data_IF_215078371037
#
_entry.id   IF_215078371037
#
_cell.length_a   1.000
_cell.length_b   1.000
_cell.length_c   1.000
_cell.angle_alpha   90.00
_cell.angle_beta   90.00
_cell.angle_gamma   90.00
#
_symmetry.space_group_name_H-M   'P 1'
#
loop_
_entity.id
_entity.type
_entity.pdbx_description
1 polymer ?
#
# COMPACT_ATOMS: atom_id res chain seq x y z
N UNK A 1 13.83 7.54 1.68
CA UNK A 1 12.75 6.95 1.31
C UNK A 1 11.73 7.56 0.43
N UNK A 2 12.01 8.78 0.75
CA UNK A 2 10.47 9.64 0.25
C UNK A 2 11.18 10.12 -1.14
N UNK A 3 12.50 10.27 -1.61
CA UNK A 3 13.26 10.52 -2.91
C UNK A 3 12.52 9.51 -3.76
N UNK A 4 12.73 8.15 -3.34
CA UNK A 4 12.37 6.76 -4.13
C UNK A 4 10.79 6.77 -4.39
N UNK A 5 9.95 7.46 -3.39
CA UNK A 5 8.63 7.25 -3.36
C UNK A 5 8.35 8.40 -4.20
N UNK A 6 8.68 9.13 -4.17
CA UNK A 6 8.48 10.62 -5.45
C UNK A 6 8.56 10.60 -6.57
N UNK A 7 9.59 9.58 -6.99
CA UNK A 7 10.39 9.43 -8.34
C UNK A 7 9.29 8.09 -8.70
N UNK A 8 9.05 7.39 -8.57
CA UNK A 8 8.04 6.33 -8.80
C UNK A 8 6.64 6.97 -9.16
N UNK A 9 5.75 7.50 -8.24
CA UNK A 9 4.85 8.25 -8.31
C UNK A 9 4.72 9.63 -9.24
N UNK A 10 6.07 10.36 -9.51
CA UNK A 10 5.77 10.87 -10.87
C UNK A 10 5.85 10.07 -12.12
N UNK A 11 6.06 9.37 -12.30
CA UNK A 11 5.85 8.13 -13.18
C UNK A 11 4.55 7.49 -13.41
N UNK A 12 3.98 7.34 -12.77
CA UNK A 12 2.99 6.62 -12.19
C UNK A 12 1.94 7.96 -12.60
N UNK A 13 2.11 9.36 -12.18
CA UNK A 13 1.32 10.82 -12.54
C UNK A 13 1.35 10.63 -13.75
N UNK A 14 1.81 10.19 -14.44
CA UNK A 14 2.05 10.68 -15.99
C UNK A 14 0.93 9.49 -17.08
N UNK A 15 0.45 8.52 -16.33
CA UNK A 15 -0.63 7.37 -16.62
C UNK A 15 -1.84 8.02 -16.76
N UNK A 16 -2.77 7.69 -17.66
CA UNK A 16 -4.12 7.98 -17.77
C UNK A 16 -5.15 8.15 -16.79
N UNK A 17 -6.15 8.55 -15.85
CA UNK A 17 -7.13 8.82 -14.76
C UNK A 17 -6.31 7.99 -13.75
N UNK A 18 -5.21 8.17 -13.44
CA UNK A 18 -4.70 8.20 -12.02
C UNK A 18 -4.78 8.87 -11.26
N UNK A 19 -4.89 8.85 -9.87
CA UNK A 19 -4.96 9.82 -8.88
C UNK A 19 -3.84 9.23 -7.81
N UNK A 20 -2.78 9.98 -7.06
CA UNK A 20 -1.77 8.91 -6.07
C UNK A 20 -2.00 9.89 -4.82
N UNK A 21 -1.89 9.13 -3.67
CA UNK A 21 -1.60 9.75 -2.04
C UNK A 21 -0.65 8.89 -1.68
N UNK A 22 -0.23 9.56 -0.62
CA UNK A 22 0.75 8.47 0.27
C UNK A 22 0.40 9.37 1.83
N UNK A 23 0.18 8.74 2.64
CA UNK A 23 -0.16 8.42 4.35
C UNK A 23 0.95 7.93 5.25
N UNK A 24 1.63 8.48 6.05
CA UNK A 24 2.46 8.13 7.30
C UNK A 24 1.50 6.81 7.64
N UNK A 25 2.05 5.94 8.39
CA UNK A 25 1.78 4.74 8.95
C UNK A 25 2.08 4.90 10.50
N UNK A 26 3.58 4.83 10.76
CA UNK A 26 4.04 4.69 11.90
C UNK A 26 5.54 5.29 11.74
N UNK A 27 6.15 5.89 12.74
CA UNK A 27 7.38 6.47 12.68
C UNK A 27 7.68 5.82 14.59
N UNK A 28 8.47 5.26 14.60
CA UNK A 28 8.78 4.50 15.60
C UNK A 28 10.19 4.30 16.35
N UNK A 29 10.74 4.53 17.72
CA UNK A 29 12.55 3.99 17.51
C UNK A 29 12.86 2.91 16.86
N UNK A 30 13.90 2.13 16.97
CA UNK A 30 14.26 0.88 17.03
C UNK A 30 15.04 0.83 18.18
N UNK A 31 15.54 -0.42 18.82
CA UNK A 31 16.65 -0.44 20.01
C UNK A 31 17.47 -1.85 19.17
N UNK A 32 18.43 -1.53 18.94
CA UNK A 32 19.90 -3.05 19.00
C UNK A 32 20.19 -3.46 20.99
N UNK A 33 20.26 -4.64 20.63
CA UNK A 33 20.64 -5.23 21.96
C UNK A 33 22.44 -5.22 21.95
N UNK A 34 22.93 -4.21 22.55
CA UNK A 34 24.30 -4.57 22.87
C UNK A 34 25.00 -5.57 24.51
N UNK A 35 25.63 -6.36 23.92
CA UNK A 35 26.04 -7.51 24.96
C UNK A 35 27.51 -7.07 25.55
N UNK A 36 27.18 -6.00 26.07
CA UNK A 36 28.37 -5.61 27.53
C UNK A 36 29.10 -6.67 28.39
N UNK A 37 30.35 -7.09 28.50
CA UNK A 37 31.30 -8.21 29.08
C UNK A 37 31.50 -6.62 30.31
N UNK A 38 30.57 -6.70 31.25
CA UNK A 38 31.34 -6.49 32.40
C UNK A 38 32.03 -7.30 33.27
N UNK A 39 32.86 -6.93 33.81
CA UNK A 39 33.86 -7.83 34.45
C UNK A 39 33.84 -8.34 35.56
N UNK A 40 32.78 -8.15 36.21
CA UNK A 40 31.88 -8.48 37.50
C UNK A 40 30.27 -9.64 37.35
N UNK A 41 30.11 -8.98 35.65
CA UNK A 41 28.48 -9.60 35.24
C UNK A 41 28.64 -10.72 34.64
N UNK A 42 27.85 -11.61 34.40
CA UNK A 42 27.97 -12.97 33.19
C UNK A 42 27.55 -12.97 32.54
N UNK A 43 26.69 -11.95 31.89
CA UNK A 43 25.66 -10.98 30.13
C UNK A 43 24.89 -9.66 30.84
N UNK A 44 25.32 -9.03 30.52
CA UNK A 44 24.33 -7.84 30.62
C UNK A 44 23.25 -7.12 29.15
N UNK A 45 22.15 -7.74 28.60
CA UNK A 45 21.88 -7.03 27.41
C UNK A 45 21.38 -6.01 27.74
N UNK A 46 21.76 -4.72 26.49
CA UNK A 46 21.15 -3.52 27.38
C UNK A 46 20.05 -2.93 25.42
N UNK A 47 19.08 -2.29 25.79
CA UNK A 47 18.55 -1.64 24.55
C UNK A 47 19.60 -0.12 24.30
N UNK A 48 19.77 0.07 23.23
CA UNK A 48 20.34 0.80 22.44
C UNK A 48 19.81 1.70 21.63
N UNK A 49 19.14 3.24 21.78
CA UNK A 49 18.28 3.35 20.46
C UNK A 49 19.65 3.07 19.28
N UNK A 50 19.00 2.17 18.37
CA UNK A 50 19.80 2.26 17.30
C UNK A 50 19.25 2.96 15.92
N UNK A 51 18.03 3.58 16.03
CA UNK A 51 17.50 4.63 15.25
C UNK A 51 15.99 4.84 14.98
N UNK A 52 15.21 4.80 13.86
CA UNK A 52 13.83 5.06 13.57
C UNK A 52 13.53 4.33 12.33
N UNK A 53 11.98 3.74 12.68
CA UNK A 53 11.28 2.68 11.73
C UNK A 53 10.08 3.66 11.07
N UNK A 54 10.11 3.98 9.57
CA UNK A 54 9.26 5.03 8.87
C UNK A 54 8.46 3.77 8.05
N UNK A 55 7.14 3.94 8.10
CA UNK A 55 6.13 3.19 7.58
C UNK A 55 5.46 4.13 7.00
N UNK A 56 5.24 4.14 5.56
CA UNK A 56 4.19 4.99 4.78
C UNK A 56 3.37 4.04 3.78
N UNK A 57 2.47 4.31 3.44
CA UNK A 57 1.65 3.64 2.46
C UNK A 57 1.21 4.99 1.16
N UNK A 58 1.25 4.09 -0.22
CA UNK A 58 1.14 4.20 -1.20
C UNK A 58 -0.28 4.01 -1.69
N UNK A 59 -1.53 5.10 -2.01
CA UNK A 59 -2.80 4.98 -2.43
C UNK A 59 -2.56 5.23 -4.13
N UNK A 60 -3.10 4.16 -4.55
CA UNK A 60 -3.14 3.77 -6.30
C UNK A 60 -4.52 4.21 -6.81
N UNK A 61 -5.20 5.46 -6.68
CA UNK A 61 -6.75 4.86 -7.28
C UNK A 61 -6.75 5.07 -9.10
N UNK A 62 -7.40 4.64 -10.09
CA UNK A 62 -6.97 3.82 -11.22
C UNK A 62 -8.37 3.55 -11.75
N UNK A 63 -8.93 3.92 -13.05
CA UNK A 63 -10.10 3.43 -13.89
C UNK A 63 -9.44 1.73 -14.59
N UNK A 64 -8.48 2.06 -14.97
CA UNK A 64 -7.86 0.90 -15.74
C UNK A 64 -7.58 -0.17 -15.43
N UNK A 65 -8.02 -1.26 -15.30
CA UNK A 65 -7.64 -2.89 -14.19
C UNK A 65 -5.61 -3.22 -15.43
N UNK A 66 -5.70 -2.59 -16.42
CA UNK A 66 -4.67 -3.03 -17.18
C UNK A 66 -3.37 -2.43 -16.68
N UNK A 67 -3.60 -1.40 -16.20
CA UNK A 67 -2.80 -0.21 -15.58
C UNK A 67 -1.69 -1.18 -13.97
N UNK A 68 -2.64 -2.05 -13.85
CA UNK A 68 -1.97 -3.08 -12.37
C UNK A 68 -0.39 -3.50 -12.66
N UNK A 69 -0.22 -4.31 -13.59
CA UNK A 69 0.95 -4.78 -13.85
C UNK A 69 2.02 -3.44 -14.70
N UNK A 70 1.62 -2.56 -15.12
CA UNK A 70 2.78 -1.58 -15.04
C UNK A 70 2.93 -0.89 -13.62
N UNK A 71 1.95 -0.02 -13.10
CA UNK A 71 2.52 -0.16 -11.27
C UNK A 71 3.23 -0.76 -10.84
N UNK A 72 3.22 -1.91 -10.70
CA UNK A 72 4.00 -2.96 -10.29
C UNK A 72 5.21 -2.56 -10.88
N UNK A 73 5.67 -2.75 -12.31
CA UNK A 73 6.79 -2.59 -12.63
C UNK A 73 7.63 -1.17 -12.26
N UNK A 74 6.56 -0.09 -12.12
CA UNK A 74 7.17 0.98 -11.71
C UNK A 74 7.94 1.12 -10.40
N UNK A 75 6.94 0.44 -9.30
CA UNK A 75 7.22 0.65 -8.11
C UNK A 75 8.30 -0.23 -7.62
N UNK A 76 8.43 -1.44 -8.89
CA UNK A 76 9.84 -2.73 -8.13
C UNK A 76 11.26 -2.08 -8.55
N UNK A 77 11.40 -1.05 -9.71
CA UNK A 77 12.44 -0.47 -10.27
C UNK A 77 13.36 0.61 -9.27
N UNK A 78 12.07 1.31 -8.19
CA UNK A 78 12.42 1.99 -7.04
C UNK A 78 12.12 1.03 -5.68
N UNK A 79 12.58 -0.37 -5.80
CA UNK A 79 12.33 -0.92 -4.61
C UNK A 79 10.90 -0.71 -3.75
N UNK A 80 9.88 -0.61 -4.38
CA UNK A 80 8.68 -0.59 -3.52
C UNK A 80 8.17 -2.26 -3.77
N UNK A 81 8.13 -3.28 -2.69
CA UNK A 81 7.75 -4.10 -3.21
C UNK A 81 6.38 -5.12 -2.36
N UNK A 82 5.88 -4.53 -1.42
CA UNK A 82 5.05 -4.93 -0.73
C UNK A 82 3.56 -3.81 -1.03
N UNK A 83 2.94 -5.05 -1.70
CA UNK A 83 1.22 -5.10 -1.97
C UNK A 83 0.56 -5.39 -0.99
N UNK A 84 0.03 -4.32 -0.23
CA UNK A 84 -0.91 -4.43 0.66
C UNK A 84 -2.23 -4.87 0.15
N UNK A 85 -3.14 -4.20 -0.96
CA UNK A 85 -4.59 -4.68 -1.11
C UNK A 85 -4.63 -4.09 -2.54
N UNK A 86 -5.35 -4.41 -3.48
CA UNK A 86 -6.16 -4.31 -4.58
C UNK A 86 -7.97 -3.94 -4.18
N UNK A 87 -8.60 -3.00 -4.36
CA UNK A 87 -9.75 -3.07 -3.88
C UNK A 87 -10.29 -2.58 -5.57
N UNK A 88 -11.97 -2.96 -6.14
CA UNK A 88 -12.33 -2.82 -7.13
C UNK A 88 -13.89 -2.23 -6.81
N UNK A 89 -13.99 -0.98 -7.04
CA UNK A 89 -15.37 -0.73 -7.00
C UNK A 89 -15.88 -0.05 -8.25
N UNK A 90 -17.25 -0.20 -7.70
CA UNK A 90 -18.22 -0.01 -9.55
C UNK A 90 -19.05 0.56 -8.48
N UNK A 91 -19.12 1.94 -9.54
CA UNK A 91 -20.36 2.69 -8.80
C UNK A 91 -21.55 2.71 -10.09
N UNK A 92 -22.00 1.83 -10.45
CA UNK A 92 -23.81 0.92 -11.18
C UNK A 92 -23.74 0.20 -10.66
N UNK A 93 -22.95 -0.65 -9.85
CA UNK A 93 -23.63 -2.00 -9.44
C UNK A 93 -25.11 -1.96 -8.71
N UNK A 94 -25.36 -0.80 -8.23
CA UNK A 94 -26.55 -0.58 -7.63
C UNK A 94 -27.66 -0.43 -8.52
N UNK A 95 -27.67 0.28 -9.61
CA UNK A 95 -28.06 -0.15 -10.93
C UNK A 95 -28.37 -1.26 -11.78
N UNK A 96 -27.23 -1.84 -11.59
CA UNK A 96 -26.64 -3.48 -12.43
C UNK A 96 -28.32 -4.01 -11.18
N UNK A 97 -28.19 -4.06 -10.12
CA UNK A 97 -28.86 -5.01 -9.26
C UNK A 97 -30.43 -4.84 -9.55
N UNK A 98 -30.61 -3.27 -9.41
CA UNK A 98 -32.23 -2.82 -9.83
C UNK A 98 -32.39 -3.55 -11.08
N UNK A 99 -31.54 -3.46 -11.99
CA UNK A 99 -32.28 -3.87 -13.44
C UNK A 99 -32.75 -5.65 -13.18
N UNK A 100 -31.48 -6.27 -12.60
CA UNK A 100 -31.47 -7.36 -12.60
C UNK A 100 -33.12 -8.13 -11.86
N UNK A 101 -33.43 -7.19 -10.95
CA UNK A 101 -34.40 -7.51 -10.09
C UNK A 101 -35.42 -7.58 -10.76
N UNK A 102 -35.85 -6.38 -11.50
CA UNK A 102 -37.01 -6.22 -12.43
C UNK A 102 -36.95 -7.11 -13.34
N UNK A 103 -35.85 -7.72 -14.11
CA UNK A 103 -35.55 -8.69 -15.32
C UNK A 103 -36.26 -10.63 -14.39
N UNK A 104 -36.07 -10.04 -13.32
CA UNK A 104 -36.17 -11.78 -12.32
C UNK A 104 -38.00 -11.57 -12.10
N UNK A 105 -38.43 -10.31 -11.67
CA UNK A 105 -40.11 -10.30 -11.30
C UNK A 105 -40.66 -9.93 -12.56
N UNK A 106 -40.32 -10.22 -14.32
CA UNK A 106 -40.97 -10.11 -15.28
C UNK A 106 -41.03 -11.91 -15.14
N UNK A 107 -39.70 -12.69 -15.28
CA UNK A 107 -39.94 -14.29 -15.14
C UNK A 107 -40.95 -14.86 -14.54
N UNK A 108 -41.25 -14.37 -12.89
CA UNK A 108 -41.87 -14.67 -11.79
C UNK A 108 -43.18 -14.95 -12.56
N UNK A 109 -43.72 -13.86 -13.18
CA UNK A 109 -45.29 -13.43 -13.67
C UNK A 109 -45.64 -14.00 -14.63
N UNK A 110 -45.01 -14.83 -15.29
CA UNK A 110 -44.85 -15.52 -16.54
C UNK A 110 -45.34 -16.90 -15.90
#
# INVERSE_FOLDING_TARGET
MDKRIMQSLNEIKLKKGVETFIDMISFVPVYEYEAEKKVFNRKTYNEVPAGFELKKNIHIKYTDPNQLNEFISILSNYEIYDLVRVDYFSNSLETIKKEMMNKAKILIQE
#
